data_IF_106964858981
#
_entry.id   IF_106964858981
#
_cell.length_a   1.000
_cell.length_b   1.000
_cell.length_c   1.000
_cell.angle_alpha   90.00
_cell.angle_beta   90.00
_cell.angle_gamma   90.00
#
_symmetry.space_group_name_H-M   'P 1'
#
loop_
_entity.id
_entity.type
_entity.pdbx_description
1 polymer ?
#
# COMPACT_ATOMS: atom_id res chain seq x y z
N UNK A 1 5.45 33.14 -0.13
CA UNK A 1 6.27 32.30 0.61
C UNK A 1 7.56 33.08 1.19
N UNK A 2 7.58 33.61 2.30
CA UNK A 2 9.23 34.07 3.09
C UNK A 2 9.29 32.81 3.56
N UNK A 3 10.77 32.34 3.05
CA UNK A 3 11.13 31.17 3.46
C UNK A 3 12.01 32.08 4.48
N UNK A 4 12.07 30.82 5.62
CA UNK A 4 13.17 31.73 7.36
C UNK A 4 14.49 31.26 6.35
N UNK A 5 14.97 32.35 6.89
CA UNK A 5 16.08 32.49 6.40
C UNK A 5 17.29 32.22 7.60
N UNK A 6 18.54 31.26 7.48
CA UNK A 6 18.99 31.11 8.84
C UNK A 6 20.39 32.36 8.75
N UNK A 7 21.10 32.86 10.24
CA UNK A 7 21.82 33.48 10.29
C UNK A 7 23.14 33.36 9.18
N UNK A 8 23.26 32.03 8.54
CA UNK A 8 24.42 32.31 7.33
C UNK A 8 24.23 32.39 6.33
N UNK A 9 22.91 32.75 5.55
CA UNK A 9 22.35 33.02 4.71
C UNK A 9 21.77 31.94 3.52
N UNK A 10 21.65 30.64 4.08
CA UNK A 10 21.51 29.35 3.80
C UNK A 10 19.53 29.21 3.36
N UNK A 11 19.66 29.02 2.16
CA UNK A 11 17.90 29.11 1.98
C UNK A 11 17.55 27.73 2.55
N UNK A 12 16.51 27.39 3.25
CA UNK A 12 16.15 26.07 3.81
C UNK A 12 14.46 25.58 2.65
N UNK A 13 15.32 25.38 1.72
CA UNK A 13 13.57 24.92 1.10
C UNK A 13 13.51 23.68 1.65
N UNK A 14 11.53 24.46 2.04
CA UNK A 14 11.06 23.29 2.89
C UNK A 14 10.83 22.37 1.35
N UNK A 15 11.09 20.82 2.05
CA UNK A 15 10.75 19.80 0.90
C UNK A 15 9.23 20.01 0.95
N UNK A 16 8.46 19.35 -0.88
CA UNK A 16 7.52 19.73 -0.98
C UNK A 16 7.36 17.84 0.19
N UNK A 17 6.84 18.19 0.95
CA UNK A 17 6.41 17.11 1.69
C UNK A 17 5.23 16.34 2.26
N UNK A 18 4.42 15.46 2.42
CA UNK A 18 3.25 14.84 3.22
C UNK A 18 2.91 15.23 4.81
N UNK A 19 2.06 15.94 4.97
CA UNK A 19 1.89 15.78 6.61
C UNK A 19 1.77 14.12 7.17
N UNK A 20 1.97 13.87 7.60
CA UNK A 20 1.32 12.89 8.48
C UNK A 20 0.51 11.87 8.25
N UNK A 21 0.33 10.49 7.80
CA UNK A 21 -0.96 10.04 7.54
C UNK A 21 -2.38 11.11 9.03
N UNK A 22 -1.65 11.05 10.24
CA UNK A 22 -2.49 11.02 11.13
C UNK A 22 -3.58 13.00 10.84
N UNK A 23 -2.47 13.48 10.07
CA UNK A 23 -3.27 14.61 9.26
C UNK A 23 -4.07 14.85 8.25
N UNK A 24 -4.09 13.82 6.86
CA UNK A 24 -4.68 13.97 5.77
C UNK A 24 -5.17 12.55 5.81
N UNK A 25 -5.61 11.42 6.76
CA UNK A 25 -6.63 10.20 6.97
C UNK A 25 -7.70 10.75 6.63
N UNK A 26 -8.52 11.67 6.66
CA UNK A 26 -9.60 12.20 6.32
C UNK A 26 -9.79 12.39 4.79
N UNK A 27 -9.20 13.37 4.35
CA UNK A 27 -8.16 13.29 3.12
C UNK A 27 -8.46 12.10 1.87
N UNK A 28 -7.60 11.02 2.44
CA UNK A 28 -7.71 9.93 2.07
C UNK A 28 -8.84 8.95 1.81
N UNK A 29 -9.61 8.90 2.91
CA UNK A 29 -11.11 8.56 3.00
C UNK A 29 -11.65 8.71 2.17
N UNK A 30 -11.75 10.25 1.65
CA UNK A 30 -12.55 11.08 1.33
C UNK A 30 -12.51 10.87 -0.37
N UNK A 31 -11.08 10.20 -0.35
CA UNK A 31 -11.02 9.85 -2.13
C UNK A 31 -11.09 8.08 -2.44
N UNK A 32 -10.80 7.25 -1.10
CA UNK A 32 -11.35 6.09 -1.09
C UNK A 32 -12.76 6.01 -1.57
N UNK A 33 -14.03 6.93 -1.11
CA UNK A 33 -15.68 7.04 -1.24
C UNK A 33 -15.48 7.62 -2.45
N UNK A 34 -14.86 8.24 -3.42
CA UNK A 34 -14.95 8.09 -4.75
C UNK A 34 -14.57 7.21 -5.43
N UNK A 35 -14.11 6.00 -4.81
CA UNK A 35 -13.78 4.63 -5.64
C UNK A 35 -14.97 3.50 -5.47
N UNK A 36 -15.41 3.00 -6.79
CA UNK A 36 -15.90 1.37 -6.48
C UNK A 36 -15.30 0.23 -6.41
N UNK A 37 -15.18 -0.01 -4.89
CA UNK A 37 -14.69 -1.52 -4.66
C UNK A 37 -14.10 -1.96 -3.04
N UNK A 38 -12.73 -2.06 -2.94
CA UNK A 38 -12.05 -2.14 -2.19
C UNK A 38 -11.04 -1.21 -1.70
N UNK A 39 -11.17 -0.70 -0.24
CA UNK A 39 -10.47 -0.06 0.27
C UNK A 39 -9.36 -0.37 1.31
N UNK A 40 -7.72 -0.43 1.19
CA UNK A 40 -7.38 -0.52 1.82
C UNK A 40 -5.75 0.19 2.02
N UNK A 41 -5.68 0.43 3.91
CA UNK A 41 -4.80 1.07 4.03
C UNK A 41 -3.98 0.32 4.96
N UNK A 42 -2.91 0.58 4.97
CA UNK A 42 -1.40 0.18 5.59
C UNK A 42 -1.33 0.91 7.30
N UNK A 43 -1.23 0.31 8.05
CA UNK A 43 -1.49 1.08 9.72
C UNK A 43 -0.56 0.50 10.76
N UNK A 44 -0.18 0.77 11.41
CA UNK A 44 0.20 0.23 12.54
C UNK A 44 -0.97 -0.45 13.81
N UNK A 45 -0.39 -0.86 14.62
CA UNK A 45 -1.55 -1.43 15.68
C UNK A 45 -2.63 -0.45 16.07
N UNK A 46 -1.66 0.65 16.76
CA UNK A 46 -2.20 1.69 16.93
C UNK A 46 -3.21 2.62 16.45
N UNK A 47 -2.86 2.88 14.87
CA UNK A 47 -3.76 3.30 13.81
C UNK A 47 -4.80 2.54 13.35
N UNK A 48 -5.51 1.53 13.65
CA UNK A 48 -6.25 0.59 13.32
C UNK A 48 -8.10 1.54 13.86
N UNK A 49 -7.93 1.85 14.69
CA UNK A 49 -9.06 2.37 15.68
C UNK A 49 -9.22 3.83 14.80
N UNK A 50 -7.70 4.56 14.46
CA UNK A 50 -8.17 6.01 13.93
C UNK A 50 -8.25 5.53 12.69
N UNK A 51 -8.19 4.53 12.32
CA UNK A 51 -8.62 4.78 10.76
C UNK A 51 -10.10 4.02 10.48
N UNK A 52 -10.81 3.35 11.37
CA UNK A 52 -11.92 2.62 11.39
C UNK A 52 -13.10 4.16 11.78
N UNK A 53 -12.48 4.72 12.58
CA UNK A 53 -12.98 6.13 12.53
C UNK A 53 -13.30 6.50 11.89
N UNK A 54 -12.31 7.50 10.95
CA UNK A 54 -12.44 7.62 10.02
C UNK A 54 -12.95 7.10 8.64
N UNK A 55 -12.91 5.78 8.53
CA UNK A 55 -13.79 5.11 7.51
C UNK A 55 -15.44 5.03 8.14
N UNK A 56 -15.75 4.83 9.34
CA UNK A 56 -17.04 4.80 9.33
C UNK A 56 -17.55 6.19 9.97
N UNK A 57 -16.77 7.33 9.61
CA UNK A 57 -17.64 8.63 9.47
C UNK A 57 -17.97 8.86 8.00
N UNK A 58 -17.66 8.40 7.00
CA UNK A 58 -17.20 8.44 5.89
C UNK A 58 -18.48 7.31 4.78
N UNK A 59 -19.47 7.76 4.12
CA UNK A 59 -20.02 6.59 3.27
C UNK A 59 -19.38 5.21 3.04
N UNK A 60 -18.41 5.11 3.22
CA UNK A 60 -17.39 3.42 2.79
C UNK A 60 -18.49 2.71 4.44
N UNK A 61 -17.77 1.85 3.88
CA UNK A 61 -18.26 0.18 4.70
C UNK A 61 -17.34 -0.54 5.69
N UNK A 62 -16.76 -0.14 6.89
CA UNK A 62 -15.92 -0.88 6.99
C UNK A 62 -15.80 -2.28 7.15
N UNK A 63 -15.20 -2.88 7.07
CA UNK A 63 -15.10 -4.38 7.50
C UNK A 63 -14.34 -4.97 8.59
N UNK A 64 -13.14 -4.49 8.52
CA UNK A 64 -12.21 -5.58 9.73
C UNK A 64 -10.92 -4.48 9.25
N UNK A 65 -9.93 -5.61 10.58
CA UNK A 65 -8.49 -5.00 10.52
C UNK A 65 -8.39 -6.31 10.37
N UNK A 66 -6.92 -6.19 9.21
CA UNK A 66 -6.38 -7.26 8.73
C UNK A 66 -4.66 -7.29 9.50
N UNK A 67 -4.43 -8.45 9.93
CA UNK A 67 -2.97 -8.24 10.06
C UNK A 67 -1.60 -8.92 9.22
N UNK A 68 -0.72 -8.65 8.80
CA UNK A 68 0.71 -9.32 8.46
C UNK A 68 1.50 -9.63 9.92
N UNK A 69 1.69 -10.84 9.85
CA UNK A 69 2.54 -11.23 10.40
C UNK A 69 3.75 -11.54 9.54
N UNK A 70 5.00 -10.43 10.24
CA UNK A 70 6.42 -10.92 10.14
C UNK A 70 7.16 -11.60 9.90
N UNK A 71 7.44 -12.92 9.97
CA UNK A 71 8.14 -14.38 10.41
C UNK A 71 10.32 -13.64 10.72
N UNK A 72 10.51 -13.19 9.75
CA UNK A 72 11.56 -12.91 9.92
C UNK A 72 11.81 -10.93 10.01
N UNK A 73 10.79 -10.80 10.40
CA UNK A 73 11.43 -9.10 11.18
C UNK A 73 12.40 -9.14 12.19
N UNK A 74 13.25 -8.00 11.90
CA UNK A 74 14.68 -7.64 12.36
C UNK A 74 14.16 -7.79 14.33
N UNK A 75 14.85 -8.78 14.81
CA UNK A 75 14.44 -8.43 16.42
C UNK A 75 15.54 -7.14 17.20
N UNK A 76 14.62 -6.94 18.43
CA UNK A 76 15.14 -5.64 18.70
C UNK A 76 16.09 -5.83 19.71
N UNK A 77 17.66 -5.43 18.93
CA UNK A 77 19.32 -6.04 19.05
C UNK A 77 19.47 -5.59 20.40
N UNK A 78 18.55 -4.52 20.55
CA UNK A 78 19.39 -3.80 22.13
C UNK A 78 18.48 -4.18 23.73
N UNK A 79 17.53 -5.50 23.18
CA UNK A 79 17.35 -5.59 24.01
C UNK A 79 15.93 -4.55 25.10
N UNK A 80 15.66 -3.54 24.65
CA UNK A 80 14.86 -3.12 25.33
C UNK A 80 13.51 -2.89 24.86
N UNK A 81 13.23 -4.33 24.33
CA UNK A 81 11.22 -4.82 24.23
C UNK A 81 11.39 -5.42 23.39
N UNK A 82 9.72 -5.64 22.87
CA UNK A 82 9.67 -6.39 21.97
C UNK A 82 9.47 -5.61 20.72
N UNK A 83 10.11 -6.63 19.68
CA UNK A 83 10.49 -6.12 18.48
C UNK A 83 9.25 -6.36 17.23
N UNK A 84 8.66 -5.07 16.31
CA UNK A 84 7.62 -5.42 15.58
C UNK A 84 7.65 -6.37 15.03
N UNK A 85 7.11 -7.75 15.12
CA UNK A 85 6.40 -8.71 14.50
C UNK A 85 5.40 -8.22 13.26
N UNK A 86 4.49 -7.67 12.98
CA UNK A 86 3.61 -7.50 12.48
C UNK A 86 3.05 -6.17 11.95
N UNK A 87 2.44 -5.97 10.97
CA UNK A 87 1.54 -4.79 10.72
C UNK A 87 0.56 -5.02 10.06
N UNK A 88 -0.53 -3.83 10.44
CA UNK A 88 -2.19 -4.01 10.41
C UNK A 88 -2.25 -3.18 8.89
N UNK A 89 -3.52 -3.50 8.87
CA UNK A 89 -4.24 -2.91 7.62
C UNK A 89 -5.68 -3.02 7.68
N UNK A 90 -6.24 -1.79 7.58
CA UNK A 90 -7.55 -1.63 7.25
C UNK A 90 -8.48 -2.36 5.96
N UNK A 91 -9.67 -2.62 6.29
CA UNK A 91 -9.94 -2.93 5.08
C UNK A 91 -11.89 -2.35 5.10
N UNK A 92 -12.13 -1.67 4.23
CA UNK A 92 -13.77 -1.28 3.53
C UNK A 92 -14.20 -1.00 2.39
N UNK A 93 -15.34 -1.17 2.07
CA UNK A 93 -15.88 -1.59 1.28
C UNK A 93 -16.58 0.16 0.56
N UNK A 94 -16.33 0.55 -0.60
CA UNK A 94 -16.50 1.85 -1.11
C UNK A 94 -17.43 1.73 -2.31
N UNK A 95 -17.95 0.27 -2.68
CA UNK A 95 -18.48 0.17 -3.88
C UNK A 95 -20.17 0.22 -3.31
N UNK A 96 -21.16 0.22 -4.07
CA UNK A 96 -22.61 -0.27 -4.36
C UNK A 96 -22.56 -1.39 -3.91
N UNK A 97 -23.82 -1.67 -3.13
CA UNK A 97 -24.35 -3.22 -2.67
C UNK A 97 -23.71 -3.21 -1.65
N UNK A 98 -23.49 -4.97 -1.62
CA UNK A 98 -22.72 -5.94 -0.89
C UNK A 98 -21.08 -5.82 -1.81
N UNK A 99 -20.34 -6.27 -0.77
CA UNK A 99 -18.76 -6.44 -0.94
C UNK A 99 -18.84 -8.08 -1.40
N UNK A 100 -18.07 -7.92 -2.74
CA UNK A 100 -17.69 -9.23 -2.98
C UNK A 100 -16.23 -9.96 -2.96
N UNK A 101 -15.95 -10.56 -1.99
CA UNK A 101 -14.41 -10.72 -1.11
C UNK A 101 -13.75 -12.42 -2.30
N UNK A 102 -12.78 -12.37 -2.73
CA UNK A 102 -11.99 -13.57 -3.40
C UNK A 102 -11.98 -14.79 -2.84
N UNK A 103 -11.58 -14.32 -1.65
CA UNK A 103 -10.61 -14.94 -0.84
C UNK A 103 -11.55 -16.33 0.60
N UNK A 104 -13.13 -16.15 -0.49
CA UNK A 104 -13.73 -17.39 0.47
C UNK A 104 -13.53 -17.55 2.01
N UNK A 105 -13.87 -16.13 2.54
CA UNK A 105 -13.72 -16.55 4.06
C UNK A 105 -12.96 -17.22 4.79
N UNK A 106 -11.35 -16.66 3.99
CA UNK A 106 -10.06 -16.50 4.35
C UNK A 106 -9.93 -15.75 6.13
N UNK A 107 -9.17 -16.14 7.06
CA UNK A 107 -8.90 -15.25 8.18
C UNK A 107 -7.72 -14.09 7.38
N UNK A 108 -7.93 -13.20 7.92
CA UNK A 108 -7.21 -11.59 7.81
C UNK A 108 -5.94 -11.56 8.46
N UNK A 109 -5.38 -12.81 7.85
CA UNK A 109 -4.32 -13.18 8.42
C UNK A 109 -3.57 -13.40 7.54
N UNK A 110 -2.36 -12.44 7.56
CA UNK A 110 -1.76 -13.12 6.30
C UNK A 110 -0.13 -12.90 6.97
N UNK A 111 0.69 -14.29 6.02
CA UNK A 111 2.18 -14.42 6.71
C UNK A 111 2.77 -14.08 5.75
N UNK A 112 4.16 -13.50 5.67
CA UNK A 112 5.10 -13.36 4.34
C UNK A 112 6.20 -12.92 5.49
N UNK A 113 7.40 -13.21 4.64
CA UNK A 113 8.71 -12.51 5.02
C UNK A 113 9.04 -11.31 4.60
N UNK A 114 9.55 -10.30 5.22
CA UNK A 114 9.83 -9.08 4.69
C UNK A 114 11.57 -8.84 4.02
N UNK A 115 12.10 -9.64 3.91
CA UNK A 115 12.92 -9.55 3.36
C UNK A 115 13.35 -11.01 2.14
N UNK A 116 12.48 -11.13 1.56
CA UNK A 116 12.01 -12.30 0.42
C UNK A 116 13.63 -11.73 -0.12
N UNK A 117 13.63 -12.63 -1.32
CA UNK A 117 14.94 -12.67 -2.63
C UNK A 117 14.32 -11.92 -3.43
N UNK A 118 13.34 -11.14 -3.31
CA UNK A 118 12.59 -9.84 -4.46
C UNK A 118 13.30 -8.89 -3.64
N UNK A 119 13.25 -8.79 -2.58
CA UNK A 119 13.22 -7.50 -1.79
C UNK A 119 14.63 -6.65 -2.36
N UNK A 120 14.74 -5.94 -3.28
CA UNK A 120 15.90 -5.19 -3.50
C UNK A 120 16.70 -3.62 -2.75
N UNK A 121 15.81 -3.90 -1.44
CA UNK A 121 16.36 -2.83 -0.57
C UNK A 121 16.68 -1.26 -1.08
N UNK A 122 15.90 -1.19 -2.13
CA UNK A 122 16.16 0.49 -2.89
C UNK A 122 14.95 1.62 -2.48
N UNK A 123 13.95 0.96 -1.37
CA UNK A 123 13.32 1.36 -0.86
C UNK A 123 13.20 1.15 0.77
N UNK A 124 13.18 1.95 2.19
CA UNK A 124 12.96 1.68 3.28
C UNK A 124 11.80 0.73 3.93
N UNK A 125 10.59 1.07 3.29
CA UNK A 125 9.40 0.78 3.72
C UNK A 125 8.92 -0.10 2.56
N UNK A 126 9.27 -1.12 1.51
CA UNK A 126 9.13 -1.53 0.60
C UNK A 126 8.60 -2.22 1.10
N UNK A 127 6.74 -3.18 0.51
CA UNK A 127 6.14 -4.19 0.52
C UNK A 127 6.65 -5.47 0.07
N UNK A 128 6.57 -6.39 0.93
CA UNK A 128 6.86 -7.86 -0.21
C UNK A 128 5.90 -8.10 -1.12
N UNK A 129 6.18 -8.65 -2.65
CA UNK A 129 5.74 -8.39 -3.39
C UNK A 129 4.79 -9.65 -3.49
N UNK A 130 4.94 -10.70 -2.64
CA UNK A 130 4.19 -12.03 -2.42
C UNK A 130 2.86 -11.59 -1.65
N UNK A 131 3.01 -10.40 -0.52
CA UNK A 131 2.20 -10.26 -0.08
C UNK A 131 1.17 -9.71 -0.80
N UNK A 132 1.67 -8.31 -1.72
CA UNK A 132 0.71 -7.58 -2.64
C UNK A 132 -0.07 -7.95 -3.48
N UNK A 133 0.30 -9.41 -4.04
CA UNK A 133 -0.09 -9.92 -5.02
C UNK A 133 -0.94 -10.89 -4.02
N UNK A 134 -0.66 -11.70 -3.49
CA UNK A 134 -2.10 -11.72 -2.47
C UNK A 134 -3.33 -10.90 -2.25
N UNK A 135 -2.99 -9.90 -2.12
CA UNK A 135 -3.89 -8.76 -1.40
C UNK A 135 -4.66 -8.45 -2.78
N UNK A 136 -4.09 -8.18 -3.80
CA UNK A 136 -4.47 -8.03 -5.36
C UNK A 136 -5.26 -9.02 -5.68
N UNK A 137 -5.15 -10.58 -5.14
CA UNK A 137 -5.75 -11.53 -5.88
C UNK A 137 -7.21 -11.59 -4.46
N UNK A 138 -7.03 -11.23 -3.79
CA UNK A 138 -8.43 -11.23 -2.49
C UNK A 138 -9.08 -10.16 -2.67
N UNK A 139 -8.41 -9.14 -2.83
CA UNK A 139 -9.67 -7.56 -2.78
C UNK A 139 -9.91 -7.02 -4.25
N UNK A 140 -9.35 -8.07 -5.77
CA UNK A 140 -10.18 -6.91 -6.74
C UNK A 140 -10.07 -8.29 -7.41
N UNK A 141 -11.32 -7.77 -9.14
CA UNK A 141 -11.37 -8.85 -10.17
C UNK A 141 -10.48 -8.49 -11.06
N UNK A 142 -10.36 -9.70 -12.33
CA UNK A 142 -9.69 -9.40 -13.49
C UNK A 142 -10.28 -8.27 -13.93
N UNK A 143 -9.45 -7.42 -14.39
CA UNK A 143 -9.60 -6.21 -15.58
C UNK A 143 -10.09 -4.81 -14.69
N UNK A 144 -9.77 -5.00 -13.26
CA UNK A 144 -10.28 -4.07 -12.03
C UNK A 144 -8.81 -2.67 -11.97
N UNK A 145 -9.26 -1.53 -12.29
CA UNK A 145 -8.39 -0.45 -11.94
C UNK A 145 -7.47 -0.47 -10.27
N UNK A 146 -6.44 -0.54 -9.88
CA UNK A 146 -6.05 -0.69 -8.67
C UNK A 146 -5.42 1.25 -8.73
N UNK A 147 -5.51 1.87 -7.61
CA UNK A 147 -5.45 3.07 -7.38
C UNK A 147 -4.10 3.08 -6.43
N UNK A 148 -2.92 3.23 -6.33
CA UNK A 148 -2.35 3.15 -4.99
C UNK A 148 -1.53 5.30 -4.91
N UNK A 149 -1.96 5.60 -4.11
CA UNK A 149 -1.64 7.09 -3.99
C UNK A 149 -0.09 7.61 -3.58
N UNK A 150 0.24 6.17 -2.85
CA UNK A 150 1.42 6.15 -1.80
C UNK A 150 2.63 5.27 -2.73
N UNK A 151 2.69 5.00 -3.89
CA UNK A 151 3.11 3.76 -4.50
C UNK A 151 4.62 3.34 -4.14
N UNK A 152 5.44 4.64 -3.68
CA UNK A 152 6.49 4.15 -3.17
C UNK A 152 7.39 3.75 -4.59
N UNK A 153 8.09 2.15 -4.51
CA UNK A 153 8.66 1.46 -5.00
C UNK A 153 8.16 0.89 -5.83
N UNK A 154 6.51 0.79 -5.96
CA UNK A 154 5.41 0.14 -7.23
C UNK A 154 5.43 -0.69 -6.93
N UNK A 155 5.27 -1.61 -5.45
CA UNK A 155 5.29 -3.26 -5.52
C UNK A 155 3.83 -3.40 -5.82
N UNK A 156 2.90 -2.58 -5.39
CA UNK A 156 1.46 -2.73 -5.65
C UNK A 156 0.99 -2.78 -7.49
N UNK A 157 2.02 -2.16 -8.12
CA UNK A 157 1.73 -1.97 -9.40
C UNK A 157 2.13 -2.93 -10.28
N UNK A 158 3.81 -3.77 -9.84
CA UNK A 158 4.10 -4.97 -10.19
C UNK A 158 2.61 -6.05 -9.86
N UNK A 159 2.22 -5.95 -8.64
CA UNK A 159 1.49 -7.13 -8.39
C UNK A 159 -0.20 -6.87 -9.17
N UNK A 160 -0.49 -5.72 -9.13
CA UNK A 160 -1.87 -5.16 -10.46
C UNK A 160 -1.15 -5.97 -11.83
N UNK A 161 -0.49 -5.29 -12.25
CA UNK A 161 -0.05 -6.17 -13.73
C UNK A 161 0.64 -7.37 -13.88
N UNK A 162 1.19 -8.15 -13.36
CA UNK A 162 1.23 -9.23 -13.01
C UNK A 162 -0.25 -10.33 -13.27
N UNK A 163 -1.06 -9.35 -12.11
CA UNK A 163 -2.60 -10.32 -12.33
C UNK A 163 -2.94 -9.79 -13.22
N UNK A 164 -3.43 -9.09 -14.30
CA UNK A 164 -3.92 -8.92 -15.27
C UNK A 164 -4.57 -7.71 -14.70
N UNK A 165 -4.42 -7.00 -13.84
CA UNK A 165 -5.14 -5.59 -13.68
C UNK A 165 -4.41 -4.61 -14.28
N UNK A 166 -5.33 -3.61 -14.13
CA UNK A 166 -4.36 -1.77 -14.68
C UNK A 166 -3.86 -1.13 -12.98
N UNK A 167 -3.58 -0.19 -13.27
CA UNK A 167 -2.74 0.29 -12.22
C UNK A 167 -2.68 1.75 -12.08
N UNK A 168 -2.68 2.45 -11.50
CA UNK A 168 -2.75 3.85 -11.62
C UNK A 168 -1.82 4.42 -9.85
N UNK A 169 -0.68 4.95 -9.92
CA UNK A 169 0.28 5.17 -8.80
C UNK A 169 0.83 6.62 -8.77
N UNK A 170 0.91 7.09 -8.14
CA UNK A 170 1.52 8.58 -7.44
C UNK A 170 2.30 8.29 -6.24
N UNK A 171 3.69 9.23 -6.60
CA UNK A 171 4.56 8.98 -5.36
C UNK A 171 4.98 10.69 -5.72
N UNK A 172 5.61 11.78 -4.37
CA UNK A 172 6.35 12.43 -4.66
C UNK A 172 7.74 12.76 -4.65
N UNK A 173 8.05 11.56 -4.46
CA UNK A 173 9.84 11.28 -4.87
C UNK A 173 10.19 11.20 -6.32
N UNK A 174 10.62 11.44 -6.93
CA UNK A 174 10.97 11.81 -8.56
C UNK A 174 11.91 10.09 -8.58
N UNK A 175 12.95 9.74 -7.82
CA UNK A 175 13.50 8.86 -7.61
C UNK A 175 12.60 7.19 -7.47
N UNK A 176 12.03 7.02 -6.30
CA UNK A 176 10.69 6.30 -6.38
C UNK A 176 9.99 5.97 -7.19
N UNK A 177 9.89 7.15 -7.62
CA UNK A 177 8.36 7.06 -9.04
C UNK A 177 9.25 6.43 -10.18
N UNK A 178 10.53 6.53 -10.41
CA UNK A 178 11.26 6.35 -11.72
C UNK A 178 11.41 4.61 -11.51
N UNK A 179 11.80 4.16 -10.16
CA UNK A 179 11.53 3.58 -10.30
C UNK A 179 11.14 2.11 -9.68
N UNK A 180 9.65 2.59 -9.62
CA UNK A 180 8.28 1.82 -9.88
C UNK A 180 8.49 2.22 -10.94
N UNK A 181 8.44 2.95 -11.97
CA UNK A 181 7.99 2.83 -13.60
C UNK A 181 8.49 1.38 -13.96
N UNK A 182 10.06 1.99 -13.62
CA UNK A 182 10.97 0.67 -14.48
C UNK A 182 10.19 -0.37 -13.97
N UNK A 183 9.96 -1.34 -12.39
CA UNK A 183 9.50 -2.07 -12.43
C UNK A 183 8.37 -2.90 -12.81
N UNK A 184 7.23 -1.28 -12.91
CA UNK A 184 6.16 -2.13 -13.27
C UNK A 184 6.33 -2.24 -15.23
N UNK A 185 7.02 -1.80 -16.20
CA UNK A 185 7.15 -1.68 -17.36
C UNK A 185 8.12 -2.86 -17.42
N UNK A 186 9.12 -3.78 -16.47
CA UNK A 186 9.65 -5.08 -16.79
C UNK A 186 8.56 -5.61 -16.38
N UNK A 187 6.85 -5.50 -15.13
CA UNK A 187 6.50 -6.69 -15.20
C UNK A 187 5.49 -6.58 -16.42
N UNK A 188 5.21 -5.80 -17.02
CA UNK A 188 4.63 -5.51 -18.70
C UNK A 188 4.83 -6.36 -19.64
N UNK A 189 6.59 -6.58 -19.53
CA UNK A 189 7.33 -6.82 -20.55
C UNK A 189 6.99 -8.43 -20.32
N UNK A 190 7.18 -8.89 -19.27
CA UNK A 190 6.98 -9.89 -18.40
C UNK A 190 5.82 -11.12 -18.66
N UNK A 191 4.38 -9.95 -18.42
CA UNK A 191 3.41 -10.60 -18.80
C UNK A 191 2.76 -11.07 -19.80
N UNK A 192 2.92 -9.80 -21.32
CA UNK A 192 3.11 -10.25 -23.01
C UNK A 192 3.70 -11.29 -23.15
N UNK A 193 4.90 -11.50 -22.45
CA UNK A 193 5.67 -12.85 -23.12
C UNK A 193 4.36 -14.28 -22.68
N UNK A 194 3.49 -14.27 -21.99
CA UNK A 194 2.90 -15.48 -21.58
C UNK A 194 1.53 -15.39 -22.10
N UNK A 195 1.24 -14.25 -22.36
CA UNK A 195 -0.58 -13.98 -23.41
C UNK A 195 -0.78 -14.60 -24.78
N UNK A 196 -1.07 -16.20 -24.30
CA UNK A 196 -1.19 -16.96 -25.51
C UNK A 196 -1.26 -18.37 -24.85
N UNK A 197 -1.43 -18.72 -23.51
CA UNK A 197 -1.49 -20.10 -23.49
C UNK A 197 -2.64 -20.45 -22.72
N UNK A 198 -3.82 -19.67 -22.72
CA UNK A 198 -5.26 -20.04 -22.22
C UNK A 198 -6.66 -19.45 -22.78
N UNK A 199 -6.81 -20.54 -23.91
CA UNK A 199 -8.02 -20.84 -24.64
C UNK A 199 -8.51 -22.11 -24.33
#
# INVERSE_FOLDING_TARGET
MKGLVRPDGSHHWKPLDFDPIDAIRDEVVSWGAQCEGWFIAFCTSEGVARWADAINASPMKYKRACVWIKPDSTPQMNGQGPAQGAEHFVCAWAGKGHARWNAGGKRGVYTHLVNGPERTGAHPTEKPRRLMSELVADFTQPGATILDPFMGSGTTGVAAVMAGRSFIGIDLNPTYFALACKRIEDAQRQYGLFEGVAA
#
